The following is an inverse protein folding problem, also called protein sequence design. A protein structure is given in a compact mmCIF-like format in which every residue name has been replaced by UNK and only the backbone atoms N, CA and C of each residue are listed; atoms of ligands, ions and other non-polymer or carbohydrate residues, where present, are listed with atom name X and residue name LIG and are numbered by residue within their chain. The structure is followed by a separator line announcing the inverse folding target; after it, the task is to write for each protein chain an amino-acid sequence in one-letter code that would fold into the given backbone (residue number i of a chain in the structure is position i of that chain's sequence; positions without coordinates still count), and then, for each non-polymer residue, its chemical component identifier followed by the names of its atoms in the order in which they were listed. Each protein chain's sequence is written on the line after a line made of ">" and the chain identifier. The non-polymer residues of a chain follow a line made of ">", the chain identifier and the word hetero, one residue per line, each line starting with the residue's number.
data_IF_158748712910
#
_entry.id   IF_158748712910
#
_cell.length_a   1.000
_cell.length_b   1.000
_cell.length_c   1.000
_cell.angle_alpha   90.00
_cell.angle_beta   90.00
_cell.angle_gamma   90.00
#
_symmetry.space_group_name_H-M   'P 1'
#
loop_
_entity.id
_entity.type
_entity.pdbx_description
1 polymer ?
#
# COMPACT_ATOMS: atom_id res chain seq x y z
N UNK A 1 1.32 -1.93 -8.88
CA UNK A 1 1.27 -1.15 -7.98
C UNK A 1 1.69 -0.09 -8.80
N UNK A 2 0.98 0.83 -8.13
CA UNK A 2 1.01 2.42 -8.54
C UNK A 2 2.39 2.79 -8.31
N UNK A 3 3.36 3.20 -8.97
CA UNK A 3 4.57 3.85 -8.74
C UNK A 3 5.11 5.10 -8.13
N UNK A 4 5.66 5.53 -7.88
CA UNK A 4 5.56 6.67 -7.46
C UNK A 4 4.75 8.10 -8.18
N UNK A 5 5.29 7.99 -9.09
CA UNK A 5 4.83 9.29 -9.98
C UNK A 5 3.33 8.80 -10.76
N UNK A 6 3.35 7.57 -10.95
CA UNK A 6 1.50 7.27 -11.29
C UNK A 6 0.68 7.72 -9.73
N UNK A 7 1.18 7.70 -8.90
CA UNK A 7 -0.01 7.50 -7.63
C UNK A 7 0.21 9.12 -7.32
N UNK A 8 1.19 10.32 -7.29
CA UNK A 8 1.19 11.41 -7.57
C UNK A 8 0.20 11.79 -8.60
N UNK A 9 0.50 11.60 -10.05
CA UNK A 9 -0.82 12.40 -10.65
C UNK A 9 -2.41 11.51 -10.89
N UNK A 10 -2.55 10.48 -9.98
CA UNK A 10 -3.71 9.73 -9.34
C UNK A 10 -4.31 11.18 -8.42
N UNK A 11 -3.21 11.80 -7.49
CA UNK A 11 -3.38 12.69 -6.24
C UNK A 11 -3.92 14.31 -7.14
N UNK A 12 -2.87 14.95 -8.21
CA UNK A 12 -3.27 15.47 -9.19
C UNK A 12 -4.67 16.16 -9.96
N UNK A 13 -4.90 14.23 -10.56
CA UNK A 13 -6.25 14.14 -11.08
C UNK A 13 -7.82 14.61 -9.74
N UNK A 14 -7.25 13.89 -9.10
CA UNK A 14 -8.40 13.99 -7.71
C UNK A 14 -8.99 15.33 -7.62
N UNK A 15 -7.61 15.78 -7.00
CA UNK A 15 -7.44 17.61 -6.53
C UNK A 15 -8.33 18.66 -7.43
N UNK A 16 -7.89 18.37 -9.01
CA UNK A 16 -8.80 18.67 -10.13
C UNK A 16 -9.74 18.39 -10.40
N UNK A 17 -10.04 17.24 -10.00
CA UNK A 17 -12.23 16.78 -9.99
C UNK A 17 -12.41 17.96 -9.07
N UNK A 18 -11.76 17.89 -7.46
CA UNK A 18 -12.55 18.94 -6.39
C UNK A 18 -12.78 20.38 -7.13
N UNK A 19 -11.61 20.85 -7.63
CA UNK A 19 -11.72 22.07 -7.99
C UNK A 19 -12.66 22.80 -9.08
N UNK A 20 -12.57 21.42 -10.34
CA UNK A 20 -13.99 21.69 -11.08
C UNK A 20 -15.11 21.39 -10.51
N UNK A 21 -15.48 20.82 -9.62
CA UNK A 21 -16.75 20.61 -8.61
C UNK A 21 -16.86 21.69 -7.76
N UNK A 22 -16.18 22.68 -7.16
CA UNK A 22 -16.02 23.61 -6.91
C UNK A 22 -17.02 25.11 -7.96
N UNK A 23 -16.63 24.69 -9.09
CA UNK A 23 -17.13 25.93 -9.72
C UNK A 23 -19.00 25.92 -9.73
N UNK A 24 -19.78 24.87 -9.99
CA UNK A 24 -20.84 24.82 -10.33
C UNK A 24 -21.92 24.74 -9.08
N UNK A 25 -20.95 24.71 -7.77
CA UNK A 25 -21.84 24.31 -6.61
C UNK A 25 -21.88 25.76 -5.83
N UNK A 26 -23.63 25.69 -5.62
CA UNK A 26 -24.49 27.00 -5.75
C UNK A 26 -25.01 26.74 -3.73
N UNK A 27 -24.20 25.75 -3.19
CA UNK A 27 -24.80 25.56 -2.38
C UNK A 27 -23.72 25.70 -0.99
N UNK A 28 -23.61 26.51 0.15
CA UNK A 28 -22.30 26.92 0.89
C UNK A 28 -22.34 25.69 1.91
N UNK A 29 -22.92 24.72 1.99
CA UNK A 29 -22.57 23.82 2.55
C UNK A 29 -21.68 21.97 1.67
N UNK A 30 -22.68 22.27 0.49
CA UNK A 30 -21.03 21.89 -0.71
C UNK A 30 -19.95 22.11 -0.63
N UNK A 31 -20.54 23.53 -0.90
CA UNK A 31 -18.29 24.57 -1.24
C UNK A 31 -17.77 24.14 -0.30
N UNK A 32 -18.31 24.16 1.13
CA UNK A 32 -17.45 23.83 2.88
C UNK A 32 -16.88 22.71 2.49
N UNK A 33 -17.72 21.55 2.15
CA UNK A 33 -16.88 20.23 1.80
C UNK A 33 -15.68 20.09 0.73
N UNK A 34 -16.14 20.52 0.25
CA UNK A 34 -15.10 20.61 -1.29
C UNK A 34 -14.02 20.97 -1.11
N UNK A 35 -13.88 22.11 -0.45
CA UNK A 35 -12.55 22.92 -0.24
C UNK A 35 -11.70 22.44 0.86
N UNK A 36 -12.86 21.62 1.94
CA UNK A 36 -12.37 21.04 3.08
C UNK A 36 -11.69 19.72 2.39
N UNK A 37 -12.17 19.02 1.77
CA UNK A 37 -11.89 18.19 1.43
C UNK A 37 -10.67 18.16 0.46
N UNK A 38 -10.66 19.41 -0.49
CA UNK A 38 -9.09 19.55 -1.16
C UNK A 38 -8.14 19.91 -0.49
N UNK A 39 -8.40 20.88 0.62
CA UNK A 39 -7.35 21.17 1.45
C UNK A 39 -6.34 19.63 2.38
N UNK A 40 -7.55 19.01 2.42
CA UNK A 40 -6.84 18.03 3.17
C UNK A 40 -5.81 16.76 2.20
N UNK A 41 -7.00 17.06 1.18
CA UNK A 41 -5.98 15.72 -0.26
C UNK A 41 -4.79 16.65 -0.28
N UNK A 42 -4.27 17.99 -0.55
CA UNK A 42 -3.12 18.80 -1.00
C UNK A 42 -2.18 19.09 0.41
N UNK A 43 -2.54 18.62 1.87
CA UNK A 43 -1.74 18.99 2.96
C UNK A 43 -0.95 17.41 2.87
N UNK A 44 -2.07 16.09 2.19
CA UNK A 44 -1.13 15.12 2.46
C UNK A 44 -0.42 14.64 1.30
N UNK A 45 -1.09 15.26 0.09
CA UNK A 45 -0.02 14.96 -1.14
C UNK A 45 1.48 15.92 -0.63
N UNK A 46 1.19 16.55 -0.47
CA UNK A 46 2.64 17.50 0.05
C UNK A 46 3.55 16.89 0.86
N UNK A 47 3.14 16.55 1.80
CA UNK A 47 3.80 15.97 3.05
C UNK A 47 4.44 14.80 2.90
N UNK A 48 3.79 14.17 1.70
CA UNK A 48 4.56 12.53 1.00
C UNK A 48 5.28 13.08 0.22
N UNK A 49 5.43 14.27 -0.59
CA UNK A 49 6.48 14.60 -1.61
C UNK A 49 7.49 15.19 -0.42
N UNK A 50 7.69 15.91 0.30
CA UNK A 50 8.67 16.88 0.94
C UNK A 50 9.57 15.76 1.73
N UNK A 51 8.54 14.42 2.71
CA UNK A 51 9.22 13.52 3.33
C UNK A 51 9.91 12.68 2.38
N UNK A 52 9.62 12.17 1.15
CA UNK A 52 9.50 10.75 0.56
C UNK A 52 10.28 10.86 -0.71
N UNK A 53 9.14 11.66 -1.64
CA UNK A 53 9.87 12.23 -3.11
C UNK A 53 10.41 12.72 -3.66
N UNK A 54 10.94 13.93 -2.80
CA UNK A 54 11.97 14.92 -2.94
C UNK A 54 13.20 14.93 -2.59
N UNK A 55 13.06 14.21 -1.20
CA UNK A 55 14.49 13.56 -0.87
C UNK A 55 15.00 12.74 -1.88
N UNK A 56 14.56 12.04 -2.33
CA UNK A 56 14.60 10.73 -3.20
C UNK A 56 15.56 10.83 -4.08
N UNK A 57 14.31 12.10 -4.72
CA UNK A 57 14.74 12.35 -6.68
C UNK A 57 15.96 13.76 -6.19
N UNK A 58 16.36 14.28 -4.68
CA UNK A 58 17.36 15.17 -4.75
C UNK A 58 18.63 14.40 -4.99
N UNK A 59 18.94 13.82 -4.48
CA UNK A 59 19.50 12.53 -4.49
C UNK A 59 19.72 11.55 -6.08
N UNK A 60 18.75 11.21 -6.71
CA UNK A 60 19.14 10.56 -7.76
C UNK A 60 19.48 11.59 -8.90
N UNK A 61 18.88 12.81 -9.04
CA UNK A 61 18.81 13.88 -10.18
C UNK A 61 20.43 14.77 -10.24
N UNK A 62 20.62 15.16 -8.66
CA UNK A 62 21.45 16.20 -8.40
C UNK A 62 21.43 17.32 -8.53
N UNK A 63 19.65 18.04 -8.28
CA UNK A 63 19.80 19.35 -9.28
C UNK A 63 18.94 19.97 -8.32
N UNK A 64 18.75 21.05 -7.04
CA UNK A 64 18.51 21.03 -5.83
C UNK A 64 17.47 21.84 -6.32
N UNK A 65 17.85 23.18 -6.92
CA UNK A 65 16.61 23.98 -7.59
C UNK A 65 15.35 24.00 -7.73
N UNK A 66 14.68 22.93 -8.54
CA UNK A 66 13.65 22.74 -8.76
C UNK A 66 12.63 22.18 -7.82
N UNK A 67 14.13 21.45 -6.74
CA UNK A 67 13.05 20.71 -5.56
C UNK A 67 12.67 22.00 -4.56
N UNK A 68 13.68 23.35 -4.40
CA UNK A 68 13.49 24.08 -3.83
C UNK A 68 12.47 25.02 -3.99
N UNK A 69 12.20 25.25 -5.33
CA UNK A 69 10.86 25.57 -6.08
C UNK A 69 9.65 25.46 -5.95
N UNK A 70 9.54 23.65 -6.01
CA UNK A 70 8.84 23.30 -5.62
C UNK A 70 8.05 23.41 -3.52
N UNK A 71 9.16 23.21 -2.98
CA UNK A 71 8.78 23.42 -1.39
C UNK A 71 8.70 24.78 -1.08
N UNK A 72 8.73 26.11 -1.74
CA UNK A 72 8.41 27.07 -1.62
C UNK A 72 7.00 27.44 -2.18
N UNK A 73 6.53 26.59 -3.63
CA UNK A 73 5.72 26.77 -3.93
C UNK A 73 4.01 26.05 -2.52
N UNK A 74 4.34 24.66 -2.50
CA UNK A 74 4.01 24.57 -0.95
C UNK A 74 3.54 25.13 0.19
N UNK A 75 4.85 25.70 0.26
CA UNK A 75 4.49 26.59 1.32
C UNK A 75 3.64 27.75 1.33
N UNK A 76 3.80 28.40 -0.17
CA UNK A 76 2.47 29.20 -0.17
C UNK A 76 1.11 28.79 -0.63
N UNK A 77 0.70 27.44 -0.67
CA UNK A 77 -0.20 26.83 -1.09
C UNK A 77 -0.65 26.44 0.53
N UNK A 78 0.44 25.75 1.26
CA UNK A 78 -0.46 25.31 2.90
C UNK A 78 -0.94 26.41 3.36
N UNK A 79 0.16 28.15 3.55
CA UNK A 79 -0.23 29.54 3.58
C UNK A 79 -2.08 29.20 3.36
N UNK A 80 -2.65 29.51 2.37
CA UNK A 80 -4.11 29.59 1.62
C UNK A 80 -4.91 28.42 2.33
N UNK A 81 -4.16 27.71 2.46
CA UNK A 81 -4.98 26.27 3.16
C UNK A 81 -5.36 26.62 4.77
N UNK A 82 -4.23 26.68 5.65
CA UNK A 82 -4.72 27.54 6.83
C UNK A 82 -5.34 28.74 6.85
N UNK A 83 -5.44 29.56 6.01
CA UNK A 83 -6.39 30.68 5.88
C UNK A 83 -7.92 30.20 5.58
N UNK A 84 -8.06 29.22 4.85
CA UNK A 84 -9.43 28.75 4.46
C UNK A 84 -9.94 27.74 5.38
N UNK A 85 -9.17 27.02 6.14
CA UNK A 85 -9.59 26.34 7.18
C UNK A 85 -10.37 27.05 8.13
N UNK A 86 -9.39 28.68 8.59
CA UNK A 86 -10.28 28.93 9.69
C UNK A 86 -11.26 30.17 9.30
N UNK A 87 -11.72 29.98 8.28
CA UNK A 87 -12.68 30.86 7.37
C UNK A 87 -14.04 30.16 7.43
N UNK A 88 -15.11 31.08 7.42
CA UNK A 88 -16.48 30.17 7.00
C UNK A 88 -16.48 30.81 5.12
N UNK A 89 -17.61 29.91 5.07
CA UNK A 89 -17.88 29.70 3.43
C UNK A 89 -19.03 30.64 3.11
N UNK A 90 -18.76 32.12 4.10
CA UNK A 90 -19.43 33.42 3.55
C UNK A 90 -19.07 34.48 4.08
N UNK A 91 -17.86 34.52 4.35
CA UNK A 91 -16.39 35.34 4.56
C UNK A 91 -15.91 36.06 3.04
N UNK A 92 -15.41 37.20 3.49
CA UNK A 92 -15.12 38.33 2.07
C UNK A 92 -13.74 36.79 2.26
N UNK A 93 -14.01 36.86 0.36
CA UNK A 93 -12.40 36.30 -0.09
C UNK A 93 -12.27 34.81 0.25
N UNK A 94 -13.25 34.17 0.63
CA UNK A 94 -13.95 32.57 0.88
C UNK A 94 -13.45 32.05 -0.82
N UNK A 95 -14.43 32.51 -1.03
CA UNK A 95 -14.12 31.34 -2.85
C UNK A 95 -13.03 32.07 -3.46
N UNK A 96 -12.75 33.27 -3.43
CA UNK A 96 -11.88 33.98 -4.17
C UNK A 96 -10.27 33.17 -3.74
N UNK A 97 -9.49 33.12 -2.29
CA UNK A 97 -8.73 32.29 -1.91
C UNK A 97 -8.82 31.22 -2.50
N UNK A 98 -9.77 30.17 -2.46
CA UNK A 98 -9.96 28.98 -3.20
C UNK A 98 -9.65 28.61 -4.74
N UNK A 99 -9.99 29.88 -5.49
CA UNK A 99 -9.26 30.13 -6.70
C UNK A 99 -8.28 30.36 -6.82
N UNK A 100 -7.45 31.07 -6.22
CA UNK A 100 -5.97 31.30 -5.87
C UNK A 100 -5.27 29.86 -5.66
N UNK A 101 -5.85 29.11 -5.27
CA UNK A 101 -5.53 27.84 -4.25
C UNK A 101 -4.65 26.79 -5.61
N UNK A 102 -6.07 27.05 -6.25
CA UNK A 102 -6.19 26.36 -7.75
C UNK A 102 -5.12 26.35 -8.61
N UNK A 103 -5.22 27.78 -8.57
CA UNK A 103 -4.52 28.23 -9.92
C UNK A 103 -2.34 28.15 -9.46
N UNK A 104 -2.38 28.22 -8.15
CA UNK A 104 -1.06 27.77 -7.49
C UNK A 104 -0.83 26.27 -7.55
N UNK A 105 -1.31 25.31 -6.97
CA UNK A 105 -1.65 24.14 -7.34
C UNK A 105 -1.36 23.55 -9.12
N UNK A 106 -2.71 24.59 -10.27
CA UNK A 106 -2.58 24.17 -11.16
C UNK A 106 -0.85 24.40 -11.75
N UNK A 107 -0.04 25.45 -11.11
CA UNK A 107 1.04 25.65 -12.22
C UNK A 107 1.93 24.68 -11.47
N UNK A 108 2.02 24.45 -10.26
CA UNK A 108 3.06 23.06 -9.41
C UNK A 108 2.78 21.93 -10.35
N UNK A 109 1.78 21.67 -10.75
CA UNK A 109 1.24 20.35 -11.30
C UNK A 109 2.04 20.26 -12.27
N UNK A 110 1.40 21.18 -13.42
CA UNK A 110 2.12 21.60 -14.75
C UNK A 110 3.87 21.31 -14.80
N UNK A 111 4.40 21.80 -13.55
CA UNK A 111 6.34 22.13 -13.56
C UNK A 111 6.55 20.65 -13.58
N UNK A 112 5.42 20.12 -12.46
CA UNK A 112 6.33 18.12 -11.92
C UNK A 112 6.10 17.84 -12.61
N UNK A 113 5.10 17.43 -13.51
CA UNK A 113 4.32 16.34 -14.30
C UNK A 113 5.56 16.77 -15.69
N UNK A 114 5.59 17.92 -15.89
CA UNK A 114 6.27 18.33 -17.55
C UNK A 114 7.71 18.51 -17.16
N UNK A 115 8.75 18.45 -16.42
CA UNK A 115 10.18 18.38 -15.57
C UNK A 115 10.25 17.65 -14.66
N UNK A 116 9.60 17.49 -13.43
CA UNK A 116 10.60 16.72 -12.75
C UNK A 116 10.09 15.31 -12.72
N UNK A 117 8.85 14.61 -13.04
CA UNK A 117 9.18 13.35 -13.27
C UNK A 117 9.56 12.83 -14.60
N UNK A 118 9.67 13.64 -15.70
CA UNK A 118 10.49 13.28 -16.93
C UNK A 118 11.95 13.00 -17.05
N UNK A 119 12.45 13.54 -16.13
CA UNK A 119 14.04 13.58 -15.40
C UNK A 119 13.95 12.41 -14.61
N UNK A 120 12.95 12.49 -13.43
CA UNK A 120 13.29 11.14 -12.57
C UNK A 120 12.83 9.53 -12.90
N UNK A 121 12.10 9.65 -14.16
CA UNK A 121 12.14 8.40 -15.07
C UNK A 121 13.14 8.19 -15.87
N UNK A 122 14.15 8.87 -15.96
CA UNK A 122 15.42 8.51 -16.70
C UNK A 122 16.60 8.12 -15.60
N UNK A 123 15.85 8.36 -14.25
CA UNK A 123 17.45 8.25 -13.07
C UNK A 123 16.96 6.26 -12.66
N UNK A 124 17.89 6.07 -12.51
CA UNK A 124 17.76 4.27 -11.38
C UNK A 124 16.79 4.34 -10.12
N UNK A 125 16.08 5.34 -10.05
CA UNK A 125 15.43 5.15 -8.68
C UNK A 125 14.18 4.06 -8.71
N UNK A 126 13.81 3.06 -7.80
CA UNK A 126 13.26 2.19 -7.94
C UNK A 126 11.60 3.08 -7.64
N UNK A 127 10.91 3.27 -8.34
CA UNK A 127 9.41 3.93 -8.21
C UNK A 127 8.35 3.21 -7.59
N UNK A 128 8.67 1.84 -7.45
CA UNK A 128 8.04 1.07 -7.03
C UNK A 128 8.14 0.90 -5.40
N UNK A 129 9.35 0.89 -5.10
CA UNK A 129 9.34 0.62 -3.39
C UNK A 129 9.38 2.40 -2.92
N UNK A 130 9.69 3.22 -4.03
CA UNK A 130 9.31 4.40 -3.43
C UNK A 130 7.56 5.00 -3.25
N UNK A 131 6.87 4.78 -4.54
CA UNK A 131 5.70 4.37 -4.29
C UNK A 131 4.71 3.87 -3.13
N UNK A 132 5.23 2.63 -2.87
CA UNK A 132 5.36 1.77 -1.63
C UNK A 132 5.30 2.90 -0.54
N UNK A 133 5.91 3.63 -0.34
CA UNK A 133 6.80 4.55 0.82
C UNK A 133 5.76 5.61 1.59
N UNK A 134 5.61 6.25 -0.22
CA UNK A 134 4.76 7.18 0.22
C UNK A 134 3.08 6.96 0.28
N UNK A 135 2.82 5.40 -0.36
CA UNK A 135 1.65 5.09 0.58
C UNK A 135 1.28 4.64 1.93
N UNK A 136 2.44 4.29 2.09
CA UNK A 136 2.32 3.78 3.49
C UNK A 136 2.43 5.42 4.73
N UNK A 137 3.04 5.88 4.06
CA UNK A 137 2.78 7.56 4.62
C UNK A 137 1.55 8.47 4.46
N UNK A 138 1.19 8.13 3.68
CA UNK A 138 -0.22 9.01 2.99
C UNK A 138 -1.24 8.39 3.91
N UNK A 139 -1.64 7.08 3.70
CA UNK A 139 -2.53 6.31 5.03
C UNK A 139 -2.11 6.66 6.68
N UNK A 140 -0.57 6.68 7.14
CA UNK A 140 -0.53 7.36 8.41
C UNK A 140 -0.83 8.65 8.42
N UNK A 141 -0.89 9.75 7.59
CA UNK A 141 -1.43 10.62 7.63
C UNK A 141 -2.91 10.90 7.40
N UNK A 142 -3.19 10.32 6.47
CA UNK A 142 -4.71 10.30 6.31
C UNK A 142 -5.50 9.68 7.68
N UNK A 143 -5.22 8.56 8.64
CA UNK A 143 -5.73 8.74 10.25
C UNK A 143 -5.37 9.84 10.78
N UNK A 144 -4.16 10.25 10.81
CA UNK A 144 -3.96 11.33 11.97
C UNK A 144 -4.66 12.81 11.26
N UNK A 145 -5.26 13.01 10.25
CA UNK A 145 -6.14 13.96 10.04
C UNK A 145 -7.51 13.71 10.49
N UNK A 146 -7.68 12.15 10.68
CA UNK A 146 -9.52 11.94 10.84
C UNK A 146 -9.93 11.86 9.52
N UNK A 147 -9.14 11.90 8.42
CA UNK A 147 -9.58 11.69 7.01
C UNK A 147 -9.68 9.98 6.94
N UNK A 148 -10.12 9.36 7.52
CA UNK A 148 -9.90 8.13 8.15
C UNK A 148 -11.03 7.66 7.17
N UNK A 149 -11.27 7.20 5.88
CA UNK A 149 -12.08 6.58 4.62
C UNK A 149 -13.53 6.92 5.31
N UNK A 150 -14.20 7.44 5.07
CA UNK A 150 -15.68 7.37 4.67
C UNK A 150 -16.18 6.53 3.28
N UNK A 151 -15.40 6.89 2.47
CA UNK A 151 -15.26 6.09 1.41
C UNK A 151 -15.41 4.68 1.75
N UNK A 152 -17.14 4.46 1.64
CA UNK A 152 -17.34 3.05 1.40
C UNK A 152 -17.62 2.18 2.45
N UNK A 153 -18.39 2.35 3.64
CA UNK A 153 -18.93 1.06 4.32
C UNK A 153 -19.55 0.55 2.91
N UNK A 154 -18.80 -0.09 1.84
CA UNK A 154 -18.98 -1.14 1.53
C UNK A 154 -20.02 -2.52 2.41
N UNK A 155 -21.12 -2.94 1.67
CA UNK A 155 -21.53 -4.08 3.12
C UNK A 155 -20.57 -5.03 3.01
N UNK A 156 -20.72 -5.93 4.55
CA UNK A 156 -19.12 -6.81 4.02
C UNK A 156 -19.52 -7.85 2.98
N UNK A 157 -18.72 -8.11 1.55
CA UNK A 157 -18.55 -8.94 0.74
C UNK A 157 -18.06 -9.85 1.91
N UNK A 158 -18.57 -10.95 1.85
CA UNK A 158 -18.07 -11.68 3.08
C UNK A 158 -17.26 -12.29 2.13
N UNK A 159 -15.75 -12.04 2.81
CA UNK A 159 -14.33 -12.88 2.87
C UNK A 159 -14.70 -14.13 2.83
N UNK A 160 -14.13 -14.84 1.99
CA UNK A 160 -13.65 -16.47 1.22
C UNK A 160 -12.36 -16.85 2.53
N UNK A 161 -13.08 -17.92 3.46
CA UNK A 161 -11.47 -18.35 4.02
C UNK A 161 -11.45 -19.82 3.52
N UNK A 162 -10.04 -19.73 3.06
CA UNK A 162 -9.60 -21.20 2.87
C UNK A 162 -8.12 -21.59 3.94
N UNK A 163 -8.30 -22.85 4.51
CA UNK A 163 -7.83 -23.63 5.51
C UNK A 163 -7.04 -24.88 4.93
N UNK A 164 -5.71 -24.90 5.35
CA UNK A 164 -4.97 -25.96 4.72
C UNK A 164 -3.83 -26.28 5.59
N UNK A 165 -3.53 -27.22 6.36
CA UNK A 165 -2.39 -27.95 6.92
C UNK A 165 -0.98 -28.79 6.05
N UNK A 166 0.26 -28.59 6.62
CA UNK A 166 0.72 -29.92 6.16
C UNK A 166 1.88 -30.59 6.96
N UNK A 167 2.32 -31.26 7.37
CA UNK A 167 3.17 -31.84 8.06
C UNK A 167 4.73 -31.63 7.19
N UNK A 168 5.90 -31.33 7.89
CA UNK A 168 7.16 -30.60 7.25
C UNK A 168 8.11 -31.95 8.43
N UNK A 169 8.93 -32.39 7.59
CA UNK A 169 10.01 -33.44 8.66
C UNK A 169 11.30 -32.84 9.29
N UNK A 170 10.79 -31.48 9.67
CA UNK A 170 11.93 -30.31 9.85
C UNK A 170 11.69 -29.72 11.18
N UNK A 171 12.50 -29.16 12.25
CA UNK A 171 12.23 -28.76 13.36
C UNK A 171 11.68 -27.68 13.34
N UNK A 172 10.39 -26.76 14.08
CA UNK A 172 9.67 -25.89 14.28
C UNK A 172 10.73 -24.88 13.67
N UNK A 173 11.63 -24.48 14.32
CA UNK A 173 12.48 -23.49 13.97
C UNK A 173 12.90 -22.98 12.61
N UNK A 174 13.56 -24.28 12.43
CA UNK A 174 14.00 -24.06 10.74
C UNK A 174 12.57 -24.06 9.73
N UNK A 175 11.72 -24.34 10.16
CA UNK A 175 9.98 -24.66 9.07
C UNK A 175 9.80 -23.23 9.66
N UNK A 176 9.56 -22.21 10.68
CA UNK A 176 9.61 -20.95 10.57
C UNK A 176 10.60 -19.61 10.00
N UNK A 177 11.52 -20.15 10.49
CA UNK A 177 12.81 -19.54 9.63
C UNK A 177 12.55 -18.95 8.18
N UNK A 178 12.96 -20.13 8.10
CA UNK A 178 12.61 -20.28 6.60
C UNK A 178 11.10 -19.66 5.67
N UNK A 179 10.17 -19.74 6.61
CA UNK A 179 8.86 -19.20 6.61
C UNK A 179 8.80 -17.56 6.24
N UNK A 180 9.86 -17.24 6.79
CA UNK A 180 10.30 -15.73 7.38
C UNK A 180 11.58 -15.16 6.31
N UNK A 181 11.73 -15.84 5.05
CA UNK A 181 12.36 -15.49 3.36
C UNK A 181 11.27 -15.61 2.70
N UNK A 182 10.90 -14.33 3.11
CA UNK A 182 9.30 -14.04 2.18
C UNK A 182 9.63 -13.92 0.12
N UNK A 183 11.23 -13.43 -0.16
CA UNK A 183 11.92 -13.15 -1.18
C UNK A 183 11.79 -14.48 -2.00
N UNK A 184 12.25 -15.58 -1.42
CA UNK A 184 12.00 -17.28 -1.49
C UNK A 184 10.51 -17.81 -1.81
N UNK A 185 9.42 -16.79 -1.58
CA UNK A 185 8.20 -17.31 -2.07
C UNK A 185 7.91 -18.12 -3.62
N UNK A 186 8.65 -17.08 -4.57
CA UNK A 186 8.37 -17.61 -5.81
C UNK A 186 9.02 -19.34 -6.46
N UNK A 187 9.92 -19.68 -5.21
CA UNK A 187 10.26 -21.49 -5.35
C UNK A 187 9.26 -22.36 -5.24
N UNK A 188 8.26 -22.02 -4.39
CA UNK A 188 7.39 -22.71 -4.17
C UNK A 188 6.19 -22.57 -4.10
N UNK A 189 5.84 -21.32 -4.01
CA UNK A 189 4.02 -20.22 -4.11
C UNK A 189 4.11 -20.18 -5.95
N UNK A 190 2.73 -21.14 -6.40
CA UNK A 190 2.46 -20.80 -7.53
C UNK A 190 2.32 -19.75 -8.00
N UNK A 191 2.48 -19.13 -9.69
CA UNK A 191 1.92 -17.38 -9.83
C UNK A 191 2.54 -16.84 -9.04
N UNK A 192 3.30 -17.10 -7.84
CA UNK A 192 3.85 -15.81 -7.10
C UNK A 192 4.88 -15.53 -8.02
N UNK A 193 5.39 -14.56 -8.98
CA UNK A 193 6.60 -13.72 -9.54
C UNK A 193 7.64 -13.56 -8.59
N UNK A 194 7.14 -12.41 -7.45
CA UNK A 194 8.08 -11.89 -6.84
C UNK A 194 7.35 -11.34 -5.67
N UNK A 195 8.73 -11.56 -4.71
CA UNK A 195 8.31 -10.66 -3.16
C UNK A 195 8.93 -10.09 -2.68
N UNK A 196 9.15 -9.04 -1.79
CA UNK A 196 10.11 -7.78 -1.28
C UNK A 196 9.83 -7.27 -0.24
N UNK A 197 10.63 -7.84 1.44
CA UNK A 197 9.99 -7.50 2.47
C UNK A 197 10.96 -5.77 2.31
N UNK A 198 10.15 -5.21 2.24
CA UNK A 198 10.89 -3.26 2.31
C UNK A 198 10.90 -2.95 4.06
N UNK A 199 10.68 -3.39 4.95
CA UNK A 199 10.77 -3.68 5.84
C UNK A 199 10.29 -4.70 7.70
N UNK A 200 10.73 -4.50 8.19
CA UNK A 200 10.53 -5.40 9.52
C UNK A 200 8.73 -6.15 9.37
N UNK A 201 7.95 -5.11 9.07
CA UNK A 201 6.43 -5.05 9.08
C UNK A 201 6.13 -5.63 7.19
N UNK A 202 6.50 -4.61 6.33
CA UNK A 202 5.91 -4.50 5.20
C UNK A 202 6.27 -5.62 4.05
N UNK A 203 5.56 -5.52 2.87
CA UNK A 203 6.36 -6.61 2.08
C UNK A 203 4.92 -6.56 0.68
N UNK A 204 5.76 -6.20 -0.49
CA UNK A 204 5.69 -6.17 -1.53
C UNK A 204 5.63 -7.49 -2.45
N UNK A 205 4.31 -7.72 -3.21
CA UNK A 205 4.38 -8.61 -3.57
C UNK A 205 3.75 -8.58 -5.44
N UNK A 206 4.09 -9.61 -5.88
CA UNK A 206 3.74 -9.72 -7.35
C UNK A 206 3.52 -10.90 -7.82
N UNK A 207 2.14 -11.34 -8.40
CA UNK A 207 1.49 -12.62 -8.79
C UNK A 207 1.01 -12.55 -9.66
N UNK A 208 0.96 -13.57 -10.49
CA UNK A 208 -0.25 -13.79 -11.32
C UNK A 208 -1.56 -14.68 -11.02
N UNK A 209 -2.71 -13.95 -10.88
CA UNK A 209 -3.90 -14.75 -10.29
C UNK A 209 -4.85 -14.60 -11.66
N UNK A 210 -5.52 -15.50 -11.56
CA UNK A 210 -6.39 -15.65 -12.97
C UNK A 210 -6.21 -15.51 -14.25
N UNK A 211 -4.21 -15.71 -14.58
CA UNK A 211 -3.80 -14.83 -15.68
C UNK A 211 -3.90 -13.37 -15.96
N UNK A 212 -4.18 -12.98 -14.89
CA UNK A 212 -3.47 -11.15 -14.48
C UNK A 212 -2.36 -11.16 -13.69
N UNK A 213 -1.14 -10.13 -14.07
CA UNK A 213 -0.57 -9.86 -13.31
C UNK A 213 -1.14 -8.88 -12.18
N UNK A 214 -0.93 -9.70 -11.12
CA UNK A 214 -1.61 -8.27 -9.97
C UNK A 214 -0.25 -8.05 -8.84
N UNK A 215 -0.30 -6.83 -8.19
CA UNK A 215 0.04 -5.96 -7.71
C UNK A 215 -0.34 -5.95 -6.25
N UNK A 216 0.19 -5.75 -4.63
CA UNK A 216 -0.31 -5.58 -3.44
C UNK A 216 0.39 -5.56 -2.58
N UNK A 217 0.12 -4.90 -1.74
CA UNK A 217 0.80 -4.37 -0.55
C UNK A 217 0.58 -4.96 0.97
N UNK A 218 1.00 -5.60 1.46
CA UNK A 218 0.68 -6.36 2.47
C UNK A 218 1.43 -6.10 3.91
N UNK A 219 1.03 -5.76 5.34
CA UNK A 219 1.68 -5.50 6.49
C UNK A 219 1.73 -6.80 7.07
N UNK A 220 2.49 -7.11 7.61
CA UNK A 220 2.66 -8.02 9.04
C UNK A 220 2.50 -7.75 10.29
N UNK A 221 0.69 -7.76 10.47
CA UNK A 221 0.06 -7.69 11.80
C UNK A 221 0.34 -8.29 13.17
N UNK A 222 0.80 -9.87 12.57
CA UNK A 222 1.70 -10.39 13.97
C UNK A 222 2.50 -11.11 13.62
N UNK A 223 3.92 -11.60 14.22
CA UNK A 223 4.88 -12.12 14.14
C UNK A 223 5.67 -12.70 15.40
N UNK A 224 5.34 -13.56 15.62
CA UNK A 224 5.73 -14.82 17.03
C UNK A 224 7.31 -15.99 16.58
N UNK A 225 7.76 -15.85 16.71
CA UNK A 225 8.82 -16.67 16.35
C UNK A 225 8.62 -18.13 16.88
N UNK A 226 8.03 -18.86 15.87
CA UNK A 226 8.11 -20.20 15.67
C UNK A 226 6.82 -20.97 16.24
N UNK A 227 5.81 -19.66 16.71
CA UNK A 227 4.67 -19.98 16.48
C UNK A 227 3.59 -19.14 15.25
N UNK A 228 3.71 -18.23 14.73
CA UNK A 228 2.61 -17.30 14.34
C UNK A 228 3.31 -16.61 13.22
N UNK A 229 2.83 -16.16 11.99
CA UNK A 229 2.79 -14.84 11.08
C UNK A 229 1.25 -14.46 11.17
N UNK A 230 0.89 -13.22 10.58
CA UNK A 230 -0.15 -12.76 10.48
C UNK A 230 0.08 -11.34 9.68
N UNK A 231 -0.53 -11.57 8.89
CA UNK A 231 -0.84 -10.39 7.77
C UNK A 231 -2.29 -9.98 6.69
N UNK A 232 -2.05 -8.67 6.34
CA UNK A 232 -3.24 -8.10 5.63
C UNK A 232 -2.87 -7.33 4.42
N UNK A 233 -3.51 -7.14 3.24
CA UNK A 233 -3.07 -6.12 2.39
C UNK A 233 -3.40 -5.14 2.65
N UNK A 234 -2.49 -3.60 2.63
CA UNK A 234 -3.17 -2.54 2.48
C UNK A 234 -3.33 -2.24 1.41
N UNK A 235 -3.06 -2.65 -0.21
CA UNK A 235 -3.08 -1.90 -1.17
C UNK A 235 -3.38 -2.72 -1.92
N UNK A 236 -3.60 -2.53 -3.29
CA UNK A 236 -4.28 -3.90 -4.29
C UNK A 236 -5.17 -4.90 -4.07
N UNK A 237 -5.05 -6.38 -4.34
CA UNK A 237 -5.91 -7.47 -4.19
C UNK A 237 -6.00 -7.98 -2.71
N UNK A 238 -7.27 -7.75 -2.52
CA UNK A 238 -7.90 -7.64 -0.76
C UNK A 238 -7.47 -9.01 -0.06
N UNK A 239 -6.76 -8.80 1.24
CA UNK A 239 -6.31 -10.33 1.31
C UNK A 239 -5.77 -10.04 2.61
N UNK A 240 -6.02 -11.53 3.71
CA UNK A 240 -5.97 -11.22 5.01
C UNK A 240 -4.74 -12.36 5.05
N UNK A 241 -4.05 -13.02 5.96
CA UNK A 241 -3.81 -14.47 6.54
C UNK A 241 -3.30 -14.65 7.61
N UNK A 242 -3.10 -16.04 7.79
CA UNK A 242 -2.43 -16.30 9.30
C UNK A 242 -1.41 -17.91 9.17
N UNK A 243 -0.30 -17.92 9.15
CA UNK A 243 0.10 -19.31 9.01
C UNK A 243 0.63 -19.03 10.57
N UNK A 244 0.08 -20.14 10.82
CA UNK A 244 0.88 -21.00 12.06
C UNK A 244 2.06 -22.57 12.21
N UNK A 245 2.58 -22.10 13.49
CA UNK A 245 3.67 -23.62 13.63
C UNK A 245 3.57 -24.26 14.46
N UNK A 246 3.36 -25.16 14.48
CA UNK A 246 3.39 -26.00 15.56
C UNK A 246 4.70 -27.59 15.62
N UNK A 247 5.54 -27.37 16.70
CA UNK A 247 6.30 -28.49 16.48
C UNK A 247 5.66 -29.90 17.09
N UNK A 248 5.46 -30.77 16.52
CA UNK A 248 5.10 -31.88 16.71
C UNK A 248 6.07 -32.83 17.54
N UNK A 249 7.26 -32.48 16.91
CA UNK A 249 8.77 -33.43 17.59
C UNK A 249 9.36 -32.59 17.02
N UNK A 250 11.21 -33.46 18.06
CA UNK A 250 12.27 -32.32 17.29
C UNK A 250 12.57 -32.06 15.62
N UNK A 251 12.03 -33.20 15.27
CA UNK A 251 12.14 -33.12 13.52
C UNK A 251 10.88 -33.34 13.10
N UNK A 252 9.72 -32.68 13.64
CA UNK A 252 8.72 -33.11 12.85
C UNK A 252 7.51 -31.46 13.38
N UNK A 253 7.20 -30.59 12.28
CA UNK A 253 6.54 -29.58 12.47
C UNK A 253 5.23 -29.53 11.44
N UNK A 254 4.11 -29.35 12.43
CA UNK A 254 2.32 -28.45 11.39
C UNK A 254 2.34 -27.29 11.08
N UNK A 255 2.54 -27.06 9.74
CA UNK A 255 2.13 -26.04 9.46
C UNK A 255 0.98 -25.87 8.70
N UNK A 256 0.08 -24.53 9.40
CA UNK A 256 -1.34 -24.77 8.90
C UNK A 256 -1.42 -22.82 8.34
N UNK A 257 -1.58 -22.99 6.89
CA UNK A 257 -1.89 -21.82 6.36
C UNK A 257 -3.70 -21.34 6.68
N UNK A 258 -4.37 -20.40 6.99
CA UNK A 258 -5.47 -19.86 7.20
C UNK A 258 -5.33 -18.55 5.67
N UNK A 259 -6.06 -18.67 5.15
CA UNK A 259 -6.15 -17.54 3.64
C UNK A 259 -7.40 -17.09 3.70
N UNK A 260 -7.77 -15.57 3.92
CA UNK A 260 -9.15 -14.74 3.77
C UNK A 260 -8.37 -14.04 2.61
N UNK A 261 -9.56 -14.13 1.75
CA UNK A 261 -9.80 -12.87 0.42
C UNK A 261 -11.35 -12.65 -0.12
N UNK A 262 -11.44 -11.53 -0.57
CA UNK A 262 -12.44 -10.77 -1.11
C UNK A 262 -12.69 -11.29 -2.45
N UNK A 263 -13.20 -12.00 -3.41
CA UNK A 263 -13.73 -12.52 -4.47
C UNK A 263 -13.93 -10.85 -5.62
N UNK A 264 -12.99 -10.78 -6.33
CA UNK A 264 -13.55 -9.98 -7.65
C UNK A 264 -13.97 -10.54 -8.78
N UNK A 265 -15.52 -9.79 -8.93
CA UNK A 265 -16.13 -9.91 -10.51
C UNK A 265 -17.10 -10.87 -10.25
N UNK A 266 -17.78 -11.09 -11.37
CA UNK A 266 -18.94 -11.66 -11.77
C UNK A 266 -18.65 -13.08 -12.27
N UNK A 267 -17.71 -13.72 -12.39
CA UNK A 267 -17.07 -14.96 -12.89
C UNK A 267 -16.91 -16.00 -11.37
N UNK A 268 -16.82 -15.17 -10.02
CA UNK A 268 -16.92 -16.40 -8.84
C UNK A 268 -18.25 -16.15 -8.45
N UNK A 269 -19.22 -15.96 -8.84
CA UNK A 269 -20.78 -16.53 -8.53
C UNK A 269 -21.16 -18.39 -8.19
N UNK A 270 -19.96 -18.31 -9.28
CA UNK A 270 -20.23 -20.05 -9.37
C UNK A 270 -19.12 -21.13 -8.15
N UNK A 271 -19.20 -21.77 -7.84
CA UNK A 271 -18.74 -22.48 -6.37
C UNK A 271 -17.30 -23.00 -7.09
N UNK A 272 -16.27 -22.62 -7.93
CA UNK A 272 -15.24 -22.78 -8.51
C UNK A 272 -13.98 -21.77 -7.65
N UNK A 273 -14.43 -20.53 -7.42
CA UNK A 273 -13.06 -19.63 -7.34
C UNK A 273 -12.55 -20.42 -5.30
N UNK A 274 -13.57 -20.86 -5.02
CA UNK A 274 -12.81 -21.64 -3.67
C UNK A 274 -12.21 -22.58 -3.57
N UNK A 275 -13.26 -23.40 -4.72
CA UNK A 275 -11.81 -24.52 -4.94
C UNK A 275 -11.08 -24.41 -5.34
N UNK A 276 -10.79 -23.74 -6.90
CA UNK A 276 -9.30 -23.10 -6.99
C UNK A 276 -8.32 -22.42 -6.27
N UNK A 277 -8.68 -21.69 -5.41
CA UNK A 277 -8.04 -21.80 -4.12
C UNK A 277 -7.18 -22.21 -3.07
N UNK A 278 -8.37 -23.36 -2.57
CA UNK A 278 -8.35 -24.28 -1.92
C UNK A 278 -7.12 -25.42 -2.24
N UNK A 279 -7.14 -25.45 -3.85
CA UNK A 279 -6.18 -26.43 -4.48
C UNK A 279 -4.65 -26.23 -4.57
N UNK A 280 -4.88 -24.78 -4.91
CA UNK A 280 -3.52 -23.84 -4.56
C UNK A 280 -3.25 -23.55 -3.52
N UNK A 281 -3.34 -23.17 -2.59
CA UNK A 281 -2.74 -23.58 -1.09
C UNK A 281 -2.40 -24.32 -0.75
N UNK A 282 -3.41 -25.33 -1.19
CA UNK A 282 -2.40 -26.89 -0.67
C UNK A 282 -1.63 -27.20 -1.23
N UNK A 283 -1.28 -27.04 -3.01
CA UNK A 283 0.04 -27.16 -3.83
C UNK A 283 1.08 -26.43 -3.28
N UNK A 284 0.34 -25.38 -2.72
CA UNK A 284 2.05 -24.34 -2.13
C UNK A 284 2.36 -25.28 -1.20
N UNK A 285 1.67 -25.40 -0.03
CA UNK A 285 2.36 -26.36 0.83
C UNK A 285 2.98 -27.35 1.03
N UNK A 286 2.70 -27.86 -0.19
CA UNK A 286 3.05 -29.07 -0.76
C UNK A 286 4.77 -28.84 -1.35
N UNK A 287 4.66 -27.93 -2.04
CA UNK A 287 5.69 -27.45 -2.78
C UNK A 287 6.66 -26.94 -1.61
N UNK A 288 6.43 -26.15 -0.13
CA UNK A 288 7.18 -25.93 0.71
C UNK A 288 7.72 -26.78 1.40
N UNK A 289 6.81 -27.88 1.62
CA UNK A 289 7.39 -28.95 2.48
C UNK A 289 8.56 -30.24 2.03
N UNK A 290 8.17 -29.79 0.86
CA UNK A 290 9.43 -30.37 -0.78
C UNK A 290 10.71 -29.54 -0.49
N UNK A 291 10.66 -28.12 -0.77
CA UNK A 291 11.56 -27.08 -0.66
C UNK A 291 12.23 -27.38 0.78
N UNK A 292 12.16 -27.09 1.79
CA UNK A 292 12.42 -27.13 2.88
C UNK A 292 13.19 -28.73 3.07
N UNK A 293 12.27 -29.47 3.08
CA UNK A 293 13.11 -31.39 2.96
C UNK A 293 14.22 -31.49 2.48
N UNK A 294 14.54 -30.68 1.31
CA UNK A 294 15.60 -31.33 0.26
C UNK A 294 16.45 -30.07 0.54
N UNK A 295 16.48 -28.76 1.00
CA UNK A 295 17.68 -27.55 1.65
C UNK A 295 18.27 -28.50 2.43
N UNK A 296 17.91 -29.52 3.57
CA UNK A 296 18.25 -29.79 4.63
C UNK A 296 18.45 -28.58 6.05
N UNK A 297 18.30 -27.30 6.02
CA UNK A 297 19.06 -26.19 6.77
C UNK A 297 17.70 -24.77 6.13
N UNK A 298 17.32 -24.11 6.46
CA UNK A 298 17.24 -22.83 6.63
C UNK A 298 17.49 -21.47 5.45
N UNK A 299 17.44 -20.97 4.49
CA UNK A 299 17.98 -19.95 3.84
C UNK A 299 18.46 -18.97 4.47
N UNK A 300 18.03 -18.04 5.89
CA UNK A 300 18.30 -17.47 6.42
C UNK A 300 17.24 -17.68 7.74
N UNK A 301 16.95 -16.18 8.61
CA UNK A 301 16.21 -16.33 9.55
C UNK A 301 15.85 -14.63 10.38
N UNK A 302 14.97 -14.25 10.07
CA UNK A 302 14.12 -13.28 11.37
C UNK A 302 13.67 -13.42 12.16
N UNK A 303 13.99 -13.22 13.41
CA UNK A 303 13.42 -13.51 14.97
C UNK A 303 13.35 -12.32 15.69
N UNK A 304 12.88 -11.48 15.17
CA UNK A 304 11.98 -10.49 15.82
C UNK A 304 10.46 -10.56 16.18
N UNK A 305 9.68 -9.79 17.09
CA UNK A 305 8.55 -10.06 17.56
C UNK A 305 7.38 -8.40 16.94
N UNK A 306 6.27 -8.97 15.94
CA UNK A 306 5.56 -8.07 15.78
C UNK A 306 4.43 -8.11 16.60
N UNK A 307 4.01 -7.26 16.87
CA UNK A 307 2.55 -7.36 18.05
C UNK A 307 1.32 -6.66 17.69
N UNK A 308 -0.05 -7.58 17.70
CA UNK A 308 -1.10 -6.43 17.13
C UNK A 308 -1.43 -4.81 17.33
N UNK A 309 -1.47 -4.13 16.94
CA UNK A 309 -1.92 -2.72 17.34
C UNK A 309 -2.98 -2.94 18.00
N UNK A 310 -2.99 -2.23 19.39
CA UNK A 310 -4.46 -2.45 19.87
C UNK A 310 -5.36 -1.44 19.77
#
# INVERSE_FOLDING_TARGET
>A
MQDAIAMLREDHEKVEALFKEFEPAKDKRARKTIVKTACEELIVHAQIEEEIFYPAVREAIGEDDLMDEAEVEHANANQLIAELGAMKPDEHHYDTKFIVLRELVKHHVEEEEGEIFPRVKKTPLDLGRLGFQMQVRKKELQEALGIANKSRRHPREKMKTVQKSIQVKCPVRSVYNQWTQFEDFPRFMDGVREVKQLDDTHLWWRAEIGGKDEIWNAEITEQIPDKRIAWRSTSGAKNAGTVTFRGLSDKKTEVTVKFDYEPEGAVEKVGSAVGVLSRRVKGDLKRFKEFIEALGSETGEWRGTVKPKR
#
